data_IF_060931374725
#
_entry.id   IF_060931374725
#
_cell.length_a   1.000
_cell.length_b   1.000
_cell.length_c   1.000
_cell.angle_alpha   90.00
_cell.angle_beta   90.00
_cell.angle_gamma   90.00
#
_symmetry.space_group_name_H-M   'P 1'
#
loop_
_entity.id
_entity.type
_entity.pdbx_description
1 polymer ?
#
# COMPACT_ATOMS: atom_id res chain seq x y z
N UNK A 1 3.55 39.23 81.42
CA UNK A 1 4.26 39.82 81.98
C UNK A 1 4.43 40.83 80.62
N UNK A 2 3.71 42.17 80.72
CA UNK A 2 4.66 43.23 80.48
C UNK A 2 4.50 43.21 78.83
N UNK A 3 4.13 44.43 78.02
CA UNK A 3 3.21 45.93 77.50
C UNK A 3 2.92 45.74 76.13
N UNK A 4 1.72 46.62 76.52
CA UNK A 4 1.05 47.42 75.28
C UNK A 4 2.19 48.90 74.82
N UNK A 5 2.29 48.94 73.90
CA UNK A 5 2.20 50.61 73.85
C UNK A 5 2.46 50.39 71.96
N UNK A 6 1.38 51.53 71.21
CA UNK A 6 1.18 52.61 70.36
C UNK A 6 1.86 52.78 69.25
N UNK A 7 1.40 52.91 67.89
CA UNK A 7 0.91 53.81 67.32
C UNK A 7 0.72 54.28 65.83
N UNK A 8 -0.44 54.05 65.69
CA UNK A 8 -1.27 54.52 64.40
C UNK A 8 0.06 55.73 63.80
N UNK A 9 -0.46 54.96 62.42
CA UNK A 9 -0.12 56.07 61.13
C UNK A 9 -0.59 55.26 59.63
N UNK A 10 -1.51 56.22 59.23
CA UNK A 10 -2.25 56.00 58.06
C UNK A 10 -1.03 56.58 56.80
N UNK A 11 -1.17 56.01 55.77
CA UNK A 11 -0.91 56.67 54.14
C UNK A 11 -1.39 55.22 54.03
N UNK A 12 -2.51 55.47 52.84
CA UNK A 12 -3.16 55.10 51.50
C UNK A 12 -2.57 55.08 50.47
N UNK A 13 -2.03 54.48 49.83
CA UNK A 13 -2.28 54.81 48.31
C UNK A 13 -2.30 53.08 47.78
N UNK A 14 -3.12 52.78 47.26
CA UNK A 14 -3.71 51.91 45.85
C UNK A 14 -3.09 50.42 45.49
N UNK A 15 -3.93 49.88 45.70
CA UNK A 15 -3.74 48.00 44.95
C UNK A 15 -3.81 48.63 43.49
N UNK A 16 -2.76 47.90 43.53
CA UNK A 16 -2.73 47.34 41.57
C UNK A 16 -3.25 46.00 41.77
N UNK A 17 -4.36 45.69 41.27
CA UNK A 17 -5.38 44.76 40.75
C UNK A 17 -4.44 43.88 39.86
N UNK A 18 -2.98 42.94 39.68
CA UNK A 18 -2.64 42.69 39.14
C UNK A 18 -4.14 41.39 38.44
N UNK A 19 -4.71 41.87 37.79
CA UNK A 19 -5.44 40.82 36.97
C UNK A 19 -5.38 40.32 35.51
N UNK A 20 -4.16 38.81 36.51
CA UNK A 20 -4.10 38.14 35.75
C UNK A 20 -4.96 37.23 35.08
N UNK A 21 -4.77 37.75 33.37
CA UNK A 21 -5.40 36.73 32.56
C UNK A 21 -4.48 35.44 32.46
N UNK A 22 -5.08 34.37 33.48
CA UNK A 22 -4.54 32.92 32.92
C UNK A 22 -5.25 33.37 31.03
N UNK A 23 -4.54 33.16 30.70
CA UNK A 23 -5.00 32.17 29.04
C UNK A 23 -5.10 30.81 29.20
N UNK A 24 -5.95 30.11 29.34
CA UNK A 24 -6.28 29.09 29.01
C UNK A 24 -5.40 28.65 27.58
N UNK A 25 -4.25 28.36 28.19
CA UNK A 25 -3.20 27.66 27.43
C UNK A 25 -3.93 26.24 26.77
N UNK A 26 -5.29 26.62 25.87
CA UNK A 26 -5.45 24.77 25.22
C UNK A 26 -4.74 24.23 24.82
N UNK A 27 -3.54 23.68 25.39
CA UNK A 27 -2.43 22.74 24.54
C UNK A 27 -2.77 22.10 24.04
N UNK A 28 -2.48 21.55 23.01
CA UNK A 28 -3.01 20.39 22.20
C UNK A 28 -2.65 19.08 22.78
N UNK A 29 -4.37 18.59 23.26
CA UNK A 29 -4.12 17.12 24.15
C UNK A 29 -4.03 16.13 23.37
N UNK A 30 -2.86 15.94 22.68
CA UNK A 30 -1.99 14.73 22.27
C UNK A 30 -2.26 13.69 23.10
N UNK A 31 -3.33 12.90 22.80
CA UNK A 31 -3.72 11.64 23.14
C UNK A 31 -3.04 10.11 22.45
N UNK A 32 -2.16 9.37 23.21
CA UNK A 32 -1.14 8.59 22.94
C UNK A 32 -2.04 7.56 22.35
N UNK A 33 -1.26 6.89 20.88
CA UNK A 33 -2.10 5.96 20.19
C UNK A 33 -2.59 4.80 21.50
N UNK A 34 -3.49 3.92 20.79
CA UNK A 34 -4.30 3.19 21.70
C UNK A 34 -3.01 1.55 21.43
N UNK A 35 -3.54 1.09 22.83
CA UNK A 35 -2.42 -0.48 21.89
C UNK A 35 -2.82 -1.24 21.12
N UNK A 36 -1.86 -1.69 20.18
CA UNK A 36 -2.70 -2.53 18.91
C UNK A 36 -2.91 -4.02 19.36
N UNK A 37 -2.59 -4.55 20.50
CA UNK A 37 -3.08 -5.68 20.78
C UNK A 37 -4.60 -5.85 21.05
N UNK A 38 -5.06 -4.32 21.87
CA UNK A 38 -6.32 -4.26 22.08
C UNK A 38 -7.30 -3.86 20.60
N UNK A 39 -6.85 -2.91 19.69
CA UNK A 39 -7.60 -2.53 18.88
C UNK A 39 -7.81 -3.24 17.64
N UNK A 40 -6.27 -4.48 17.43
CA UNK A 40 -6.99 -5.35 16.61
C UNK A 40 -8.20 -6.29 16.71
N UNK A 41 -8.56 -6.94 18.06
CA UNK A 41 -9.36 -7.45 18.74
C UNK A 41 -10.32 -7.21 18.56
N UNK A 42 -10.69 -5.33 18.44
CA UNK A 42 -12.32 -4.82 18.70
C UNK A 42 -12.29 -4.58 17.43
N UNK A 43 -11.42 -4.90 15.88
CA UNK A 43 -11.20 -4.43 14.47
C UNK A 43 -11.89 -5.39 14.56
N UNK A 44 -11.05 -6.74 14.74
CA UNK A 44 -11.53 -7.68 14.10
C UNK A 44 -13.17 -8.69 14.49
N UNK A 45 -13.75 -7.98 15.82
CA UNK A 45 -14.94 -8.37 15.99
C UNK A 45 -15.77 -7.72 15.67
N UNK A 46 -15.55 -6.39 15.31
CA UNK A 46 -16.68 -5.45 14.10
C UNK A 46 -16.27 -5.86 12.59
N UNK A 47 -15.12 -6.40 11.96
CA UNK A 47 -15.46 -7.28 10.32
C UNK A 47 -16.05 -8.53 10.79
N UNK A 48 -16.26 -9.22 11.84
CA UNK A 48 -16.39 -10.30 11.58
C UNK A 48 -18.50 -10.45 11.77
N UNK A 49 -18.70 -9.60 12.81
CA UNK A 49 -20.03 -9.12 13.01
C UNK A 49 -20.63 -8.28 11.63
N UNK A 50 -20.00 -7.53 10.99
CA UNK A 50 -20.68 -6.88 10.02
C UNK A 50 -20.56 -7.98 8.66
N UNK A 51 -19.54 -8.71 8.39
CA UNK A 51 -19.05 -10.35 7.42
C UNK A 51 -20.89 -10.81 7.66
N UNK A 52 -20.73 -11.38 9.20
CA UNK A 52 -21.86 -11.92 9.68
C UNK A 52 -23.84 -11.38 9.14
N UNK A 53 -23.34 -10.70 9.09
CA UNK A 53 -25.08 -9.51 8.98
C UNK A 53 -25.14 -8.84 7.63
N UNK A 54 -24.04 -9.03 6.66
CA UNK A 54 -23.83 -8.77 5.09
C UNK A 54 -23.87 -9.79 4.56
N UNK A 55 -24.34 -9.17 3.61
CA UNK A 55 -24.19 -10.04 1.82
C UNK A 55 -23.63 -9.37 0.55
N UNK A 56 -23.31 -10.07 -0.36
CA UNK A 56 -23.10 -9.39 -1.59
C UNK A 56 -24.52 -9.44 -2.54
N UNK A 57 -24.50 -8.44 -3.53
CA UNK A 57 -24.90 -8.72 -4.75
C UNK A 57 -24.35 -8.04 -5.82
N UNK A 58 -24.41 -8.75 -7.21
CA UNK A 58 -24.18 -7.58 -8.48
C UNK A 58 -25.02 -6.62 -8.59
N UNK A 59 -24.40 -5.15 -7.92
CA UNK A 59 -25.27 -4.15 -9.10
C UNK A 59 -25.16 -4.28 -10.84
N UNK A 60 -26.22 -4.18 -11.54
CA UNK A 60 -26.24 -4.29 -13.06
C UNK A 60 -26.98 -3.00 -13.28
N UNK A 61 -27.65 -2.06 -12.42
CA UNK A 61 -28.54 -1.23 -12.93
C UNK A 61 -27.29 0.22 -12.63
N UNK A 62 -26.82 0.48 -12.38
CA UNK A 62 -25.60 1.66 -12.89
C UNK A 62 -24.33 1.28 -12.65
N UNK A 63 -23.94 0.48 -13.24
CA UNK A 63 -22.06 0.27 -12.96
C UNK A 63 -21.21 0.90 -13.40
N UNK A 64 -20.14 1.05 -12.28
CA UNK A 64 -19.25 1.99 -13.08
C UNK A 64 -19.09 1.74 -15.04
N UNK A 65 -18.87 2.92 -15.25
CA UNK A 65 -18.41 3.03 -17.06
C UNK A 65 -17.90 1.98 -17.79
N UNK A 66 -18.13 0.93 -18.58
CA UNK A 66 -17.56 0.04 -19.26
C UNK A 66 -17.44 -1.53 -18.41
N UNK A 67 -18.32 -1.44 -17.44
CA UNK A 67 -18.64 -2.75 -16.70
C UNK A 67 -20.33 -3.07 -16.61
N UNK A 68 -20.42 -4.16 -16.46
CA UNK A 68 -21.96 -4.73 -16.85
C UNK A 68 -22.51 -5.11 -15.46
N UNK A 69 -21.09 -4.78 -14.41
CA UNK A 69 -21.57 -5.11 -13.16
C UNK A 69 -20.71 -4.43 -11.49
N UNK A 70 -21.24 -4.57 -10.80
CA UNK A 70 -20.38 -4.11 -9.25
C UNK A 70 -20.91 -4.80 -8.27
N UNK A 71 -19.09 -5.03 -6.96
CA UNK A 71 -19.87 -5.82 -5.93
C UNK A 71 -21.23 -4.42 -5.12
N UNK A 72 -21.82 -4.97 -4.46
CA UNK A 72 -22.41 -3.99 -3.68
C UNK A 72 -22.50 -4.78 -2.22
N UNK A 73 -22.92 -4.44 -1.02
CA UNK A 73 -23.12 -4.91 0.13
C UNK A 73 -24.62 -4.67 0.84
N UNK A 74 -25.37 -5.28 0.70
CA UNK A 74 -26.63 -5.14 1.63
C UNK A 74 -26.74 -6.16 3.45
N UNK A 75 -27.64 -5.84 3.95
CA UNK A 75 -27.85 -6.04 4.99
C UNK A 75 -28.63 -7.69 5.16
N UNK A 76 -28.69 -8.72 5.69
CA UNK A 76 -29.60 -9.59 5.87
C UNK A 76 -30.69 -9.58 6.85
N UNK A 77 -31.28 -8.71 5.87
CA UNK A 77 -32.85 -8.20 7.50
C UNK A 77 -33.85 -8.14 6.29
N UNK A 78 -35.14 -8.05 6.45
CA UNK A 78 -36.36 -7.96 5.76
C UNK A 78 -36.43 -9.12 4.71
N UNK A 79 -36.09 -8.54 3.49
CA UNK A 79 -36.14 -9.56 2.32
C UNK A 79 -35.15 -10.46 2.25
N UNK A 80 -34.13 -10.12 2.61
CA UNK A 80 -32.84 -10.74 2.45
C UNK A 80 -32.43 -11.81 3.45
N UNK A 81 -33.26 -12.00 4.48
CA UNK A 81 -32.85 -13.10 5.60
C UNK A 81 -32.96 -13.80 5.27
N UNK A 82 -32.55 -14.71 4.34
CA UNK A 82 -32.29 -16.04 3.26
C UNK A 82 -30.76 -15.80 2.65
N UNK A 83 -30.30 -14.85 2.97
CA UNK A 83 -29.29 -14.40 1.84
C UNK A 83 -27.90 -15.31 3.04
N UNK A 84 -26.84 -15.78 1.98
CA UNK A 84 -25.18 -16.59 2.43
C UNK A 84 -24.94 -15.34 3.04
N UNK A 85 -24.18 -15.09 4.49
CA UNK A 85 -22.97 -14.39 4.94
C UNK A 85 -21.84 -14.17 4.24
N UNK A 86 -21.33 -12.82 4.19
CA UNK A 86 -20.23 -12.67 3.79
C UNK A 86 -19.26 -13.42 4.36
N UNK A 87 -19.15 -13.86 5.78
CA UNK A 87 -17.92 -14.65 6.55
C UNK A 87 -18.14 -16.00 6.21
N UNK A 88 -19.27 -16.45 5.34
CA UNK A 88 -19.03 -18.32 5.00
C UNK A 88 -18.71 -18.26 3.75
N UNK A 89 -18.25 -17.00 2.74
CA UNK A 89 -17.58 -16.90 1.33
C UNK A 89 -15.79 -15.95 1.54
N UNK A 90 -15.87 -15.34 2.22
CA UNK A 90 -14.57 -15.10 2.52
C UNK A 90 -13.48 -16.05 3.11
N UNK A 91 -12.08 -15.91 2.79
CA UNK A 91 -10.92 -16.77 3.49
C UNK A 91 -10.37 -15.23 4.19
N UNK A 92 -9.22 -15.58 4.89
CA UNK A 92 -8.65 -14.79 5.80
C UNK A 92 -7.25 -14.77 5.24
N UNK A 93 -6.27 -13.87 5.28
CA UNK A 93 -4.81 -14.01 5.16
C UNK A 93 -4.23 -12.83 6.55
N UNK A 94 -3.11 -13.93 7.36
CA UNK A 94 -2.41 -13.40 8.35
C UNK A 94 -1.39 -12.54 7.94
N UNK A 95 -1.39 -10.98 8.54
CA UNK A 95 0.00 -10.16 8.27
C UNK A 95 0.80 -9.81 10.07
N UNK A 96 1.24 -9.41 9.75
CA UNK A 96 2.50 -9.18 11.40
C UNK A 96 2.29 -7.18 11.01
N UNK A 97 2.03 -7.14 11.73
CA UNK A 97 2.49 -5.12 12.27
C UNK A 97 2.69 -5.79 13.44
N UNK A 98 3.93 -5.02 13.64
CA UNK A 98 4.81 -4.90 15.08
C UNK A 98 4.80 -6.73 16.21
N UNK A 99 4.97 -7.68 15.52
CA UNK A 99 4.70 -8.47 15.86
C UNK A 99 3.32 -9.22 15.80
N UNK A 100 2.63 -8.55 16.04
CA UNK A 100 0.69 -8.64 16.12
C UNK A 100 0.33 -9.18 14.83
N UNK A 101 -0.22 -10.22 14.97
CA UNK A 101 -1.15 -10.85 13.52
C UNK A 101 -2.37 -10.22 13.58
N UNK A 102 -2.50 -9.59 12.17
CA UNK A 102 -3.83 -8.97 11.90
C UNK A 102 -4.50 -9.95 10.69
N UNK A 103 -5.98 -9.93 10.79
CA UNK A 103 -6.60 -10.75 9.84
C UNK A 103 -7.04 -9.70 8.66
N UNK A 104 -6.74 -10.21 7.19
CA UNK A 104 -7.24 -9.57 6.28
C UNK A 104 -8.20 -10.48 5.40
N UNK A 105 -9.47 -10.30 5.51
CA UNK A 105 -10.78 -11.03 4.89
C UNK A 105 -11.12 -10.50 3.39
N UNK A 106 -11.15 -11.65 2.59
CA UNK A 106 -11.06 -11.40 1.01
C UNK A 106 -12.18 -12.66 0.28
N UNK A 107 -13.35 -11.64 0.10
CA UNK A 107 -13.92 -12.04 -0.50
C UNK A 107 -13.63 -12.17 -2.24
N UNK A 108 -13.21 -13.50 -2.68
CA UNK A 108 -12.74 -13.78 -3.82
C UNK A 108 -13.50 -14.25 -4.90
N UNK A 109 -14.34 -13.42 -5.58
CA UNK A 109 -15.58 -13.89 -6.64
C UNK A 109 -15.36 -14.17 -7.84
N UNK A 110 -14.44 -13.65 -8.73
CA UNK A 110 -13.87 -13.96 -9.56
C UNK A 110 -11.92 -14.00 -9.32
N UNK A 111 -11.25 -14.49 -9.62
CA UNK A 111 -10.12 -14.88 -9.67
C UNK A 111 -9.14 -13.75 -10.25
N UNK A 112 -9.76 -13.84 -11.68
CA UNK A 112 -9.53 -12.70 -13.30
C UNK A 112 -8.13 -14.02 -13.97
N UNK A 113 -7.83 -13.70 -15.34
CA UNK A 113 -7.40 -14.41 -16.41
C UNK A 113 -6.24 -13.83 -16.46
N UNK A 114 -5.71 -12.61 -16.75
CA UNK A 114 -4.60 -12.08 -16.37
C UNK A 114 -3.88 -12.25 -15.93
N UNK A 115 -2.26 -11.25 -15.74
CA UNK A 115 -1.38 -11.89 -14.89
C UNK A 115 -1.64 -11.38 -13.22
N UNK A 116 -1.22 -12.28 -12.85
CA UNK A 116 -0.88 -11.88 -11.03
C UNK A 116 -0.11 -10.41 -10.51
N UNK A 117 -0.51 -9.44 -9.74
CA UNK A 117 0.26 -8.76 -9.03
C UNK A 117 1.42 -8.93 -8.36
N UNK A 118 2.32 -8.14 -8.19
CA UNK A 118 3.83 -8.80 -6.86
C UNK A 118 3.39 -7.37 -6.22
N UNK A 119 3.44 -7.36 -5.10
CA UNK A 119 3.10 -6.13 -3.72
C UNK A 119 4.17 -4.66 -4.38
N UNK A 120 4.67 -4.90 -4.99
CA UNK A 120 5.46 -3.56 -5.40
C UNK A 120 4.82 -3.05 -7.15
N UNK A 121 4.29 -4.04 -7.81
CA UNK A 121 3.51 -3.38 -8.87
C UNK A 121 2.53 -2.40 -8.92
N UNK A 122 2.42 -2.22 -10.31
CA UNK A 122 1.05 -0.93 -10.57
C UNK A 122 -0.01 -1.23 -10.90
N UNK A 123 -1.10 -1.50 -10.30
CA UNK A 123 -2.44 -1.80 -10.68
C UNK A 123 -3.28 -0.60 -11.43
N UNK A 124 -4.01 -1.16 -11.98
CA UNK A 124 -5.26 -0.18 -12.39
C UNK A 124 -6.37 -0.58 -12.03
N UNK A 125 -7.44 -0.49 -11.52
CA UNK A 125 -8.54 -1.07 -10.66
C UNK A 125 -9.66 0.01 -10.58
N UNK A 126 -11.09 -0.41 -10.25
CA UNK A 126 -12.20 0.44 -10.34
C UNK A 126 -12.32 0.19 -9.26
N UNK A 127 -12.71 0.91 -8.43
CA UNK A 127 -13.10 0.49 -6.83
C UNK A 127 -13.79 1.32 -6.18
N UNK A 128 -14.50 1.21 -4.81
CA UNK A 128 -15.41 1.54 -3.55
C UNK A 128 -14.49 1.01 -2.55
N UNK A 129 -13.74 2.67 -1.58
CA UNK A 129 -13.67 2.18 0.11
C UNK A 129 -14.94 2.96 1.01
N UNK A 130 -15.14 2.53 1.70
CA UNK A 130 -16.21 2.15 2.84
C UNK A 130 -15.59 1.96 4.49
N UNK A 131 -16.14 2.53 5.22
CA UNK A 131 -16.12 2.05 6.64
C UNK A 131 -17.41 0.87 6.72
N UNK A 132 -17.24 0.24 7.53
CA UNK A 132 -18.53 -0.87 8.36
C UNK A 132 -19.51 -0.30 8.55
N UNK A 133 -19.84 1.01 8.71
CA UNK A 133 -21.37 1.98 8.72
C UNK A 133 -21.97 2.21 7.39
N UNK A 134 -20.99 1.65 6.23
CA UNK A 134 -21.35 2.34 4.28
C UNK A 134 -20.76 3.42 4.73
N UNK A 135 -20.12 4.47 5.12
CA UNK A 135 -19.47 5.43 4.57
C UNK A 135 -18.49 5.68 3.85
N UNK A 136 -19.02 5.92 2.52
CA UNK A 136 -17.64 6.33 1.58
C UNK A 136 -17.04 7.15 2.13
N UNK A 137 -15.69 6.55 1.66
CA UNK A 137 -14.72 7.49 1.97
C UNK A 137 -13.83 7.64 0.65
N UNK A 138 -13.82 7.16 -0.39
CA UNK A 138 -12.88 6.70 -1.84
C UNK A 138 -13.84 6.23 -2.53
N UNK A 139 -13.66 6.67 -3.96
CA UNK A 139 -13.93 5.79 -5.22
C UNK A 139 -13.16 5.95 -6.12
N UNK A 140 -12.88 4.86 -7.26
CA UNK A 140 -12.73 5.20 -8.88
C UNK A 140 -13.65 4.86 -9.38
N UNK A 141 -14.49 5.33 -10.20
CA UNK A 141 -15.43 4.58 -10.98
C UNK A 141 -15.32 4.88 -12.11
N UNK A 142 -13.92 5.62 -12.45
CA UNK A 142 -13.18 5.14 -13.68
C UNK A 142 -12.05 4.30 -13.25
N UNK A 143 -11.38 4.04 -14.35
CA UNK A 143 -9.96 3.35 -13.70
C UNK A 143 -8.98 4.12 -13.43
N UNK A 144 -8.44 3.43 -12.16
CA UNK A 144 -7.55 4.50 -11.67
C UNK A 144 -6.55 3.54 -11.21
N UNK A 145 -4.89 3.99 -11.30
CA UNK A 145 -3.98 3.65 -11.99
C UNK A 145 -3.70 3.58 -9.72
N UNK A 146 -2.89 2.67 -9.88
CA UNK A 146 -2.50 2.31 -7.77
C UNK A 146 -0.64 1.92 -8.25
N UNK A 147 -0.10 2.45 -7.42
CA UNK A 147 1.55 2.32 -7.35
C UNK A 147 1.24 1.57 -5.75
N UNK A 148 1.58 -0.46 -5.38
CA UNK A 148 1.29 -0.78 -4.76
C UNK A 148 2.27 -0.31 -3.46
N UNK A 149 3.44 0.42 -3.74
CA UNK A 149 4.10 0.54 -2.80
C UNK A 149 3.68 1.57 -1.61
N UNK A 150 3.13 2.99 -2.16
CA UNK A 150 1.92 3.60 -2.15
C UNK A 150 0.96 3.53 -1.51
N UNK A 151 0.37 2.15 -1.06
CA UNK A 151 -1.33 1.99 -0.91
C UNK A 151 -0.70 1.41 0.50
N UNK A 152 -2.04 1.36 1.52
CA UNK A 152 -2.25 0.97 2.69
C UNK A 152 -1.82 -0.41 2.80
N UNK A 153 -1.12 -1.69 3.32
CA UNK A 153 -0.67 -3.00 3.86
C UNK A 153 -1.80 -3.18 3.15
N UNK A 154 -2.73 -3.41 3.71
CA UNK A 154 -3.74 -4.76 3.86
C UNK A 154 -4.20 -3.99 2.05
N UNK A 155 -4.06 -2.75 1.75
CA UNK A 155 -4.89 -2.86 0.41
C UNK A 155 -4.21 -3.87 -0.48
N UNK A 156 -2.45 -3.09 -0.67
CA UNK A 156 -1.58 -3.33 -1.23
C UNK A 156 -1.68 -5.56 -1.35
N UNK A 157 -1.65 -5.61 0.06
CA UNK A 157 -1.78 -7.24 0.42
C UNK A 157 -3.04 -8.53 -0.22
N UNK A 158 -4.01 -7.62 -0.37
CA UNK A 158 -5.81 -7.48 -0.58
C UNK A 158 -6.14 -7.91 -2.05
N UNK A 159 -4.83 -6.65 -2.71
CA UNK A 159 -4.87 -6.78 -3.95
C UNK A 159 -4.07 -8.06 -4.63
N UNK A 160 -3.05 -8.13 -4.52
CA UNK A 160 -2.43 -8.89 -5.09
C UNK A 160 -2.85 -10.59 -4.72
N UNK A 161 -3.87 -10.72 -4.05
CA UNK A 161 -4.74 -12.23 -4.45
C UNK A 161 -5.54 -12.11 -5.40
N UNK A 162 -6.10 -11.34 -6.62
CA UNK A 162 -6.56 -11.41 -7.97
C UNK A 162 -5.60 -11.33 -8.93
N UNK A 163 -5.77 -11.27 -10.02
CA UNK A 163 -5.29 -11.43 -11.15
C UNK A 163 -6.27 -10.25 -12.06
N UNK A 164 -5.27 -9.82 -13.27
CA UNK A 164 -5.86 -8.56 -14.02
C UNK A 164 -6.61 -9.07 -15.21
N UNK A 165 -7.08 -8.13 -16.12
CA UNK A 165 -8.01 -8.58 -17.40
C UNK A 165 -6.84 -9.43 -18.25
N UNK A 166 -7.44 -10.15 -19.41
CA UNK A 166 -7.05 -10.81 -20.60
C UNK A 166 -6.54 -10.23 -21.22
N UNK A 167 -7.50 -8.67 -21.69
CA UNK A 167 -7.12 -7.92 -22.98
C UNK A 167 -8.61 -6.92 -22.54
N UNK A 168 -8.72 -6.10 -23.19
CA UNK A 168 -9.32 -4.58 -23.63
C UNK A 168 -9.95 -4.71 -24.67
N UNK A 169 -11.45 -4.18 -25.20
CA UNK A 169 -12.50 -4.28 -25.73
C UNK A 169 -12.62 -2.74 -26.37
N UNK A 170 -12.46 -2.26 -27.54
CA UNK A 170 -12.39 -1.24 -27.60
C UNK A 170 -13.89 -0.78 -27.96
N UNK A 171 -14.80 0.08 -27.41
CA UNK A 171 -16.41 -0.21 -27.75
C UNK A 171 -16.74 1.00 -29.16
N UNK A 172 -15.88 1.28 -29.63
CA UNK A 172 -16.16 2.79 -30.43
C UNK A 172 -16.17 3.69 -30.39
N UNK A 173 -17.51 4.03 -28.90
CA UNK A 173 -17.73 5.10 -28.35
C UNK A 173 -16.43 6.06 -27.81
N UNK A 174 -15.44 5.61 -27.48
CA UNK A 174 -14.16 6.20 -26.96
C UNK A 174 -14.08 5.85 -25.42
N UNK A 175 -14.80 4.43 -25.32
CA UNK A 175 -14.64 3.92 -24.13
C UNK A 175 -14.03 2.14 -24.39
N UNK A 176 -13.25 1.91 -23.57
CA UNK A 176 -12.93 0.86 -23.03
C UNK A 176 -13.29 -0.56 -22.16
N UNK A 177 -13.96 -1.91 -22.84
CA UNK A 177 -14.26 -2.78 -21.89
C UNK A 177 -13.06 -3.79 -21.43
N UNK A 178 -12.92 -4.14 -20.76
CA UNK A 178 -12.54 -5.35 -19.32
C UNK A 178 -12.61 -6.63 -19.75
N UNK A 179 -11.86 -7.94 -20.51
CA UNK A 179 -12.40 -9.23 -19.79
C UNK A 179 -12.01 -10.14 -19.07
N UNK A 180 -12.32 -10.96 -18.56
CA UNK A 180 -11.48 -11.94 -17.41
C UNK A 180 -11.10 -10.97 -16.14
N UNK A 181 -11.39 -10.23 -16.01
CA UNK A 181 -10.72 -9.32 -14.96
C UNK A 181 -11.11 -10.02 -13.24
N UNK A 182 -10.08 -9.81 -12.60
CA UNK A 182 -10.07 -10.28 -11.26
C UNK A 182 -11.34 -9.33 -10.11
N UNK A 183 -12.36 -9.90 -9.74
CA UNK A 183 -13.05 -8.82 -8.70
C UNK A 183 -13.64 -9.53 -7.47
N UNK A 184 -13.28 -8.76 -6.81
CA UNK A 184 -13.79 -8.92 -5.03
C UNK A 184 -13.75 -8.26 -4.23
N UNK A 185 -13.93 -8.26 -3.01
CA UNK A 185 -13.50 -7.66 -1.78
C UNK A 185 -12.40 -7.76 -0.76
N UNK A 186 -12.53 -6.64 0.08
CA UNK A 186 -10.97 -6.93 1.06
C UNK A 186 -11.60 -6.32 2.14
N UNK A 187 -11.31 -6.70 3.42
CA UNK A 187 -12.02 -6.06 4.66
C UNK A 187 -10.41 -6.16 5.56
N UNK A 188 -10.05 -4.91 6.25
CA UNK A 188 -8.53 -4.82 7.06
C UNK A 188 -8.81 -3.67 8.43
N UNK A 189 -8.56 -4.53 9.48
CA UNK A 189 -8.31 -3.76 10.44
C UNK A 189 -7.55 -2.79 10.63
N UNK A 190 -7.88 -1.70 11.11
CA UNK A 190 -7.16 -0.37 11.00
C UNK A 190 -5.88 -0.74 11.44
N UNK A 191 -5.29 -1.20 11.60
CA UNK A 191 -3.58 -1.51 11.88
C UNK A 191 -2.88 -1.84 10.54
N UNK A 192 -3.71 -2.55 9.97
CA UNK A 192 -3.19 -2.36 8.56
C UNK A 192 -3.44 -1.43 7.51
N UNK A 193 -4.14 -0.09 7.95
CA UNK A 193 -4.73 0.72 7.17
C UNK A 193 -3.96 2.21 7.78
N UNK A 194 -4.84 3.31 8.60
CA UNK A 194 -4.25 4.19 9.02
C UNK A 194 -4.03 4.17 10.71
N UNK A 195 -4.74 3.48 11.23
CA UNK A 195 -4.19 2.49 12.65
C UNK A 195 -4.92 3.85 13.72
N UNK A 196 -4.57 4.72 14.15
CA UNK A 196 -4.17 6.30 14.84
C UNK A 196 -4.20 7.53 14.13
N UNK A 197 -4.19 7.44 12.79
CA UNK A 197 -4.41 8.69 11.94
C UNK A 197 -5.58 8.79 11.56
N UNK A 198 -6.33 10.01 11.82
CA UNK A 198 -7.33 10.45 10.91
C UNK A 198 -7.03 11.17 9.54
N UNK A 199 -7.99 10.13 8.40
CA UNK A 199 -7.85 11.03 7.36
C UNK A 199 -9.20 11.57 6.80
N UNK A 200 -8.82 12.41 5.41
CA UNK A 200 -10.87 13.01 5.56
C UNK A 200 -11.28 11.53 5.00
N UNK A 201 -12.99 12.05 6.15
CA UNK A 201 -14.02 10.72 5.73
C UNK A 201 -13.72 9.36 6.85
N UNK A 202 -12.31 9.28 6.98
CA UNK A 202 -11.68 8.06 7.98
C UNK A 202 -11.40 8.27 9.33
N UNK A 203 -12.15 8.38 10.12
CA UNK A 203 -11.67 8.30 11.55
C UNK A 203 -10.90 7.37 12.01
N UNK A 204 -9.95 8.22 13.09
CA UNK A 204 -8.83 7.26 13.52
C UNK A 204 -9.31 5.78 13.84
N UNK A 205 -8.56 4.35 13.98
CA UNK A 205 -9.41 3.34 14.31
C UNK A 205 -10.30 2.73 13.44
N UNK A 206 -10.15 3.24 12.34
CA UNK A 206 -11.19 2.81 11.07
C UNK A 206 -10.92 1.36 10.58
N UNK A 207 -11.80 0.12 10.47
CA UNK A 207 -11.45 -1.08 9.45
C UNK A 207 -11.99 -0.33 8.25
N UNK A 208 -11.55 -1.20 7.29
CA UNK A 208 -11.77 -0.22 6.33
C UNK A 208 -12.10 -1.36 5.61
N UNK A 209 -12.91 -1.08 4.30
CA UNK A 209 -13.64 -2.44 3.21
C UNK A 209 -12.90 -1.85 1.70
N UNK A 210 -12.97 -2.46 0.83
CA UNK A 210 -12.48 -1.78 -0.37
C UNK A 210 -13.12 -3.11 -0.76
N UNK A 211 -14.42 -2.36 -2.62
CA UNK A 211 -14.63 -3.50 -3.46
C UNK A 211 -14.04 -3.43 -4.61
N UNK A 212 -13.49 -4.01 -5.67
CA UNK A 212 -12.34 -3.68 -6.47
C UNK A 212 -13.18 -4.52 -7.88
N UNK A 213 -12.69 -4.39 -9.30
CA UNK A 213 -12.73 -4.89 -10.32
C UNK A 213 -11.35 -4.43 -10.71
N UNK A 214 -9.75 -5.77 -10.63
CA UNK A 214 -8.69 -5.40 -11.03
C UNK A 214 -8.31 -5.64 -12.71
N UNK A 215 -8.02 -4.72 -12.95
CA UNK A 215 -8.24 -4.46 -14.31
C UNK A 215 -6.96 -4.44 -15.59
N UNK A 216 -5.51 -4.27 -14.68
CA UNK A 216 -4.14 -4.31 -15.57
C UNK A 216 -3.31 -4.41 -14.08
N UNK A 217 -2.31 -5.09 -14.55
CA UNK A 217 -1.34 -5.59 -13.85
C UNK A 217 -0.14 -5.08 -14.65
N UNK A 218 1.30 -4.09 -14.29
CA UNK A 218 2.19 -3.95 -14.49
C UNK A 218 2.97 -3.91 -13.75
N UNK A 219 4.07 -4.88 -14.07
CA UNK A 219 5.27 -4.75 -13.47
C UNK A 219 6.12 -3.74 -12.75
N UNK A 220 6.42 -3.76 -12.21
CA UNK A 220 7.31 -1.99 -11.50
C UNK A 220 8.65 -2.09 -11.80
N UNK A 221 9.54 -0.90 -11.95
CA UNK A 221 11.09 -1.11 -12.20
C UNK A 221 11.27 0.45 -11.41
N UNK A 222 11.11 0.71 -10.82
CA UNK A 222 10.85 2.19 -10.01
C UNK A 222 12.14 3.29 -10.24
N UNK A 223 13.21 2.79 -10.34
CA UNK A 223 14.30 3.65 -10.47
C UNK A 223 14.87 3.45 -12.40
N UNK A 224 14.46 2.35 -13.10
CA UNK A 224 14.62 2.00 -14.34
C UNK A 224 16.22 1.37 -14.27
N UNK A 225 16.77 0.52 -13.59
CA UNK A 225 17.92 -0.17 -13.66
C UNK A 225 17.77 -1.45 -14.03
N UNK A 226 16.85 -2.02 -14.51
CA UNK A 226 16.66 -3.40 -15.19
C UNK A 226 16.44 -4.93 -13.87
N UNK A 227 16.70 -4.01 -12.50
CA UNK A 227 15.92 -5.08 -11.48
C UNK A 227 14.56 -5.00 -11.44
N UNK A 228 13.65 -5.60 -11.87
CA UNK A 228 12.05 -5.37 -11.03
C UNK A 228 12.10 -5.11 -9.34
N UNK A 229 11.10 -4.65 -9.04
CA UNK A 229 11.13 -4.08 -7.93
C UNK A 229 10.82 -5.13 -6.81
N UNK A 230 9.95 -6.09 -6.82
CA UNK A 230 10.01 -6.69 -6.04
C UNK A 230 10.98 -8.59 -5.81
N UNK A 231 12.63 -8.00 -6.41
CA UNK A 231 13.20 -8.90 -6.47
C UNK A 231 14.55 -7.82 -5.01
N UNK A 232 14.41 -6.81 -5.57
CA UNK A 232 15.32 -6.26 -4.15
C UNK A 232 14.37 -5.97 -2.93
N UNK A 233 13.55 -6.38 -2.22
CA UNK A 233 12.88 -7.47 -1.37
C UNK A 233 14.07 -8.55 -0.69
N UNK A 234 14.83 -7.91 -0.07
CA UNK A 234 16.40 -8.80 -0.05
C UNK A 234 16.17 -9.88 0.98
N UNK A 235 15.32 -9.57 2.22
CA UNK A 235 14.90 -9.68 3.16
C UNK A 235 13.50 -11.11 2.98
N UNK A 236 12.68 -10.73 1.98
CA UNK A 236 11.83 -11.45 1.74
C UNK A 236 10.27 -11.28 2.65
N UNK A 237 10.01 -10.12 3.46
CA UNK A 237 9.29 -10.04 4.45
C UNK A 237 7.98 -8.64 3.91
N UNK A 238 7.79 -8.50 2.68
CA UNK A 238 7.56 -7.67 1.67
C UNK A 238 7.04 -6.29 2.07
N UNK A 239 8.43 -5.88 3.11
CA UNK A 239 8.42 -4.28 2.97
C UNK A 239 9.81 -3.52 2.04
N UNK A 240 9.54 -3.99 1.18
CA UNK A 240 10.69 -2.75 0.10
C UNK A 240 11.33 -1.05 0.92
N UNK A 241 10.70 -1.05 1.34
CA UNK A 241 11.38 0.87 1.95
C UNK A 241 11.93 0.71 2.99
N UNK A 242 12.75 -0.89 3.78
CA UNK A 242 13.38 -0.69 4.58
C UNK A 242 14.46 -1.53 4.23
N UNK A 243 14.62 -1.97 2.71
CA UNK A 243 15.73 -2.87 2.12
C UNK A 243 16.54 -2.03 1.39
N UNK A 244 18.06 -1.70 2.11
CA UNK A 244 19.12 -0.68 1.89
C UNK A 244 20.56 -1.67 2.27
N UNK A 245 20.88 -1.77 0.75
CA UNK A 245 22.22 -2.15 0.63
C UNK A 245 23.54 -1.72 0.95
N UNK A 246 23.42 -0.46 0.74
CA UNK A 246 24.55 0.15 1.01
C UNK A 246 24.11 1.27 2.42
N UNK A 247 23.47 1.49 2.87
CA UNK A 247 23.04 1.85 4.14
C UNK A 247 23.12 3.68 3.81
N UNK A 248 22.93 3.98 2.60
CA UNK A 248 22.58 5.71 2.17
C UNK A 248 21.34 6.69 2.94
N UNK A 249 20.41 5.69 3.26
CA UNK A 249 18.69 5.85 3.50
C UNK A 249 18.20 6.07 1.95
N UNK A 250 18.20 5.77 0.86
CA UNK A 250 17.51 5.30 0.09
C UNK A 250 17.21 3.69 -0.35
N UNK A 251 15.64 3.69 -0.37
CA UNK A 251 15.22 1.85 -0.11
C UNK A 251 16.16 1.42 -1.80
N UNK A 252 16.59 0.51 -1.67
CA UNK A 252 17.05 -0.55 -3.41
C UNK A 252 16.49 -0.03 -4.14
N UNK A 253 15.25 -0.37 -4.23
CA UNK A 253 14.07 -0.07 -5.43
C UNK A 253 13.67 0.99 -5.60
N UNK A 254 14.63 2.32 -5.36
CA UNK A 254 14.64 3.11 -5.58
C UNK A 254 16.10 4.41 -5.89
N UNK A 255 17.03 3.31 -5.32
CA UNK A 255 18.26 3.87 -6.09
C UNK A 255 19.00 2.97 -7.17
N UNK A 256 20.09 3.50 -7.64
CA UNK A 256 20.28 3.16 -9.21
C UNK A 256 21.73 2.16 -9.25
N UNK A 257 22.52 2.02 -7.49
CA UNK A 257 23.88 1.89 -7.56
C UNK A 257 23.51 1.31 -6.10
N UNK A 258 23.01 0.47 -6.17
CA UNK A 258 22.33 0.17 -4.50
C UNK A 258 23.06 -0.47 -3.55
N UNK A 259 24.48 -1.12 -3.65
CA UNK A 259 25.46 -1.43 -3.03
C UNK A 259 26.49 -0.22 -3.03
N UNK A 260 26.38 0.88 -3.73
CA UNK A 260 27.02 2.66 -3.53
C UNK A 260 28.73 1.73 -3.62
N UNK A 261 28.97 1.22 -4.94
CA UNK A 261 30.54 1.27 -5.27
C UNK A 261 30.67 2.45 -6.29
N UNK A 262 29.51 2.62 -7.10
CA UNK A 262 29.78 3.70 -8.02
C UNK A 262 29.84 3.67 -9.16
N UNK A 263 29.24 1.99 -9.94
CA UNK A 263 28.29 1.67 -10.84
C UNK A 263 27.24 1.50 -10.82
N UNK A 264 26.67 1.92 -11.31
CA UNK A 264 25.11 1.89 -11.29
C UNK A 264 24.66 0.51 -11.88
N UNK A 265 24.02 -0.14 -11.22
CA UNK A 265 23.35 -1.31 -11.01
C UNK A 265 22.84 -1.88 -12.71
N UNK A 266 22.06 -1.16 -13.29
CA UNK A 266 21.70 -1.56 -14.70
C UNK A 266 23.19 -1.88 -15.69
N UNK A 267 24.41 -1.20 -15.48
CA UNK A 267 25.31 -1.03 -15.80
C UNK A 267 26.63 -2.43 -15.33
N UNK A 268 25.85 -2.85 -14.62
CA UNK A 268 26.57 -4.05 -14.44
C UNK A 268 25.71 -5.17 -14.60
N UNK A 269 24.93 -5.27 -15.51
CA UNK A 269 24.63 -5.94 -16.87
C UNK A 269 25.68 -6.59 -17.73
N UNK A 270 26.86 -7.76 -17.03
CA UNK A 270 28.07 -8.01 -18.50
C UNK A 270 27.82 -9.25 -18.76
N UNK A 271 26.72 -10.22 -18.21
CA UNK A 271 26.28 -11.21 -19.33
C UNK A 271 26.31 -11.19 -20.49
N UNK A 272 26.86 -12.36 -21.41
CA UNK A 272 26.41 -11.83 -22.90
C UNK A 272 25.44 -12.34 -23.82
N UNK A 273 25.13 -11.19 -24.95
CA UNK A 273 23.71 -11.18 -24.83
C UNK A 273 23.19 -12.07 -25.66
N UNK A 274 21.85 -12.77 -24.85
CA UNK A 274 21.26 -14.67 -25.05
C UNK A 274 20.31 -14.14 -26.04
N UNK A 275 19.74 -12.64 -26.74
CA UNK A 275 18.82 -12.69 -27.53
C UNK A 275 19.64 -11.65 -28.48
N UNK A 276 19.97 -11.78 -29.70
CA UNK A 276 20.72 -11.06 -30.74
C UNK A 276 19.67 -10.35 -31.90
N UNK A 277 18.47 -10.84 -31.36
CA UNK A 277 17.40 -10.26 -32.06
C UNK A 277 17.16 -9.01 -31.75
N UNK A 278 17.01 -8.15 -30.52
CA UNK A 278 16.67 -7.22 -29.59
C UNK A 278 17.73 -6.30 -29.80
N UNK A 279 17.73 -5.10 -30.24
CA UNK A 279 18.41 -3.72 -30.20
C UNK A 279 18.42 -2.94 -28.76
N UNK A 280 19.34 -2.89 -27.86
CA UNK A 280 18.68 -2.69 -26.14
C UNK A 280 19.62 -1.61 -26.06
N UNK A 281 20.85 -1.70 -26.32
CA UNK A 281 21.85 -0.11 -26.85
C UNK A 281 21.41 0.98 -27.77
N UNK A 282 20.55 0.18 -28.97
CA UNK A 282 19.97 1.52 -29.73
C UNK A 282 20.79 1.91 -30.92
N UNK A 283 22.19 1.58 -30.84
CA UNK A 283 23.02 1.25 -32.29
C UNK A 283 22.90 1.00 -33.06
N UNK A 284 21.92 -0.08 -33.52
CA UNK A 284 21.15 -0.40 -35.05
C UNK A 284 22.18 -2.02 -34.85
N UNK A 285 22.44 -2.60 -34.64
CA UNK A 285 23.34 -3.55 -34.68
C UNK A 285 23.11 -4.72 -33.19
N UNK A 286 21.65 -5.44 -32.64
CA UNK A 286 21.40 -6.16 -32.28
C UNK A 286 22.21 -7.31 -31.93
N UNK A 287 23.58 -7.71 -32.01
CA UNK A 287 24.57 -8.59 -32.42
C UNK A 287 25.62 -8.36 -31.44
N UNK A 288 26.02 -7.07 -30.84
CA UNK A 288 27.52 -6.43 -30.37
C UNK A 288 26.61 -5.72 -28.60
N UNK A 289 25.02 -6.19 -28.73
CA UNK A 289 24.87 -5.15 -27.27
C UNK A 289 25.61 -6.48 -26.17
N UNK A 290 25.53 -5.25 -25.11
CA UNK A 290 26.31 -6.06 -23.92
C UNK A 290 25.52 -6.23 -22.68
N UNK A 291 25.21 -6.67 -22.32
CA UNK A 291 24.42 -7.23 -21.54
C UNK A 291 23.11 -8.28 -21.63
N UNK A 292 22.52 -9.27 -21.37
CA UNK A 292 21.75 -9.79 -21.41
C UNK A 292 20.14 -9.31 -20.91
N UNK A 293 20.22 -8.06 -20.17
CA UNK A 293 18.89 -7.24 -19.76
C UNK A 293 18.91 -7.58 -18.15
N UNK A 294 19.50 -7.90 -17.70
CA UNK A 294 19.53 -8.77 -16.36
C UNK A 294 20.70 -8.75 -15.20
N UNK A 295 20.49 -8.07 -15.07
CA UNK A 295 21.82 -7.56 -13.61
C UNK A 295 21.90 -8.42 -12.97
N UNK A 296 20.80 -9.15 -11.93
CA UNK A 296 20.34 -10.23 -11.08
C UNK A 296 21.39 -11.52 -11.23
N UNK A 297 21.98 -11.80 -12.63
CA UNK A 297 22.48 -12.68 -12.55
C UNK A 297 23.97 -12.87 -12.82
N UNK A 298 24.17 -11.37 -12.61
CA UNK A 298 25.96 -11.19 -12.72
C UNK A 298 26.58 -11.31 -11.56
N UNK A 299 27.80 -11.79 -11.43
CA UNK A 299 28.84 -12.21 -10.64
C UNK A 299 30.46 -12.46 -10.89
N UNK A 300 30.90 -11.18 -10.83
CA UNK A 300 32.36 -11.21 -11.58
C UNK A 300 33.23 -11.75 -11.19
N UNK A 301 32.99 -12.16 -9.62
CA UNK A 301 33.90 -12.46 -8.79
C UNK A 301 33.93 -14.23 -8.29
N UNK A 302 32.56 -14.64 -8.07
CA UNK A 302 31.99 -15.66 -8.10
C UNK A 302 31.93 -16.35 -7.08
N UNK A 303 31.73 -14.77 -5.85
CA UNK A 303 31.37 -15.40 -4.77
C UNK A 303 30.04 -15.89 -4.01
N UNK A 304 28.91 -15.72 -5.01
CA UNK A 304 27.53 -15.89 -4.87
C UNK A 304 26.48 -14.52 -4.55
N UNK A 305 27.14 -13.61 -4.65
CA UNK A 305 26.90 -12.24 -4.37
C UNK A 305 26.76 -11.53 -5.92
N UNK A 306 25.35 -11.31 -6.35
CA UNK A 306 25.17 -10.36 -7.50
C UNK A 306 25.99 -9.20 -7.64
N UNK A 307 26.63 -8.51 -8.83
CA UNK A 307 27.37 -7.21 -8.58
C UNK A 307 26.56 -6.19 -8.33
N UNK A 308 25.31 -6.04 -8.28
CA UNK A 308 24.80 -4.74 -8.26
C UNK A 308 24.23 -4.86 -6.47
N UNK A 309 24.71 -5.70 -5.80
CA UNK A 309 24.71 -5.87 -4.06
C UNK A 309 25.75 -6.33 -3.51
N UNK A 310 27.01 -6.39 -4.21
CA UNK A 310 28.42 -6.41 -3.94
C UNK A 310 29.22 -5.38 -4.39
N UNK A 311 30.17 -4.35 -3.16
CA UNK A 311 30.61 -3.08 -3.35
C UNK A 311 32.07 -3.41 -3.48
N UNK A 312 32.35 -4.83 -3.63
CA UNK A 312 33.40 -4.97 -4.19
C UNK A 312 33.78 -5.14 -5.73
N UNK A 313 32.88 -5.55 -6.53
CA UNK A 313 32.40 -5.82 -8.08
C UNK A 313 32.27 -4.70 -8.73
N UNK A 314 32.92 -3.83 -8.72
CA UNK A 314 32.89 -2.56 -9.51
C UNK A 314 32.89 -2.71 -11.15
N UNK A 315 32.61 -3.95 -11.79
CA UNK A 315 32.50 -4.37 -13.18
C UNK A 315 31.38 -3.51 -14.18
N UNK A 316 31.76 -2.81 -15.02
CA UNK A 316 30.43 -1.81 -16.12
C UNK A 316 30.65 -2.37 -16.90
N UNK A 317 29.13 -2.63 -17.77
CA UNK A 317 29.20 -2.84 -19.11
C UNK A 317 29.68 -1.89 -20.23
N UNK A 318 29.82 -0.36 -19.49
CA UNK A 318 30.42 0.60 -20.53
C UNK A 318 32.03 0.83 -20.50
N UNK A 319 32.65 0.07 -19.37
CA UNK A 319 34.30 0.08 -19.53
C UNK A 319 35.03 -0.59 -20.85
N UNK A 320 34.00 -1.54 -21.67
CA UNK A 320 34.73 -1.72 -23.33
C UNK A 320 33.84 -1.29 -24.18
N UNK A 321 33.33 0.28 -24.14
CA UNK A 321 32.56 0.30 -25.64
C UNK A 321 33.81 2.00 -26.45
#
# INVERSE_FOLDING_TARGET
MMRIFKYLMIIAVTGIIIQSCNKEDDGIIVVPPRDFAEVVLEDEAAIEEYLQTHFYYLNTTNPPSGFVDFIEFDTIAGANIGQTPLMDQVYTKELLVQDIPHKVYILKLDQGLGDAPKFTDSVVCVYKGNLLDGTLFDSGISPSRFDLTSVTRGFNQGVIEFNGSTGTIDNGDGTTSFTDFGRGAIFMPSGLAYFNESRPNIPAYSPLTFRLNLLQVNEADHDNDNVPSYLEDLDGDELIVDDDSDGDNFPDYLDTDDDGDGTPTREEDLEPDSDLTVDRDGDGDPTNDYGDGDPTNDDSDNDGIPNYLDPDSTASSQEDQ
#
